data_IF_293833984987
#
_entry.id   IF_293833984987
#
_cell.length_a   1.000
_cell.length_b   1.000
_cell.length_c   1.000
_cell.angle_alpha   90.00
_cell.angle_beta   90.00
_cell.angle_gamma   90.00
#
_symmetry.space_group_name_H-M   'P 1'
#
loop_
_entity.id
_entity.type
_entity.pdbx_description
1 polymer ?
#
# COMPACT_ATOMS: atom_id res chain seq x y z
N UNK A 1 -24.06 33.86 7.23
CA UNK A 1 -24.68 33.52 8.33
C UNK A 1 -25.50 32.48 8.22
N UNK A 2 -25.62 31.40 9.24
CA UNK A 2 -26.20 30.04 9.00
C UNK A 2 -27.72 29.86 9.58
N UNK A 3 -28.85 30.21 9.30
CA UNK A 3 -29.87 29.48 9.86
C UNK A 3 -29.78 28.57 10.80
N UNK A 4 -30.29 28.63 12.08
CA UNK A 4 -30.55 27.26 13.04
C UNK A 4 -31.38 26.09 12.74
N UNK A 5 -30.69 25.48 11.92
CA UNK A 5 -31.84 23.69 11.84
C UNK A 5 -32.46 23.26 13.47
N UNK A 6 -33.45 22.70 13.11
CA UNK A 6 -34.42 22.41 14.17
C UNK A 6 -33.54 20.97 14.50
N UNK A 7 -33.49 21.17 15.96
CA UNK A 7 -32.38 20.01 16.82
C UNK A 7 -33.40 18.08 15.91
N UNK A 8 -32.34 17.77 15.22
CA UNK A 8 -32.47 16.45 14.26
C UNK A 8 -32.45 15.13 15.28
N UNK A 9 -33.33 14.24 14.98
CA UNK A 9 -33.26 13.60 15.73
C UNK A 9 -32.52 12.45 15.81
N UNK A 10 -31.75 11.71 16.61
CA UNK A 10 -30.56 11.18 17.27
C UNK A 10 -29.69 10.21 16.31
N UNK A 11 -28.82 10.40 15.53
CA UNK A 11 -28.19 10.23 14.72
C UNK A 11 -27.53 8.57 15.02
N UNK A 12 -28.27 7.75 14.08
CA UNK A 12 -27.71 6.67 14.29
C UNK A 12 -26.60 5.84 14.36
N UNK A 13 -26.26 6.11 12.59
CA UNK A 13 -24.98 6.01 11.89
C UNK A 13 -24.02 6.89 13.09
N UNK A 14 -24.23 7.62 13.79
CA UNK A 14 -23.19 7.97 14.80
C UNK A 14 -22.62 7.07 16.00
N UNK A 15 -23.75 6.79 16.93
CA UNK A 15 -23.95 5.66 17.47
C UNK A 15 -23.36 4.59 17.21
N UNK A 16 -23.06 4.40 15.88
CA UNK A 16 -22.78 2.89 15.00
C UNK A 16 -21.08 3.83 14.92
N UNK A 17 -20.89 4.65 14.56
CA UNK A 17 -19.54 5.02 13.78
C UNK A 17 -18.94 5.15 15.88
N UNK A 18 -19.16 6.01 16.76
CA UNK A 18 -18.54 6.16 18.01
C UNK A 18 -18.32 4.67 18.40
N UNK A 19 -19.68 3.72 18.77
CA UNK A 19 -19.45 2.46 19.18
C UNK A 19 -18.42 1.82 18.13
N UNK A 20 -18.04 1.82 16.72
CA UNK A 20 -16.58 1.30 16.29
C UNK A 20 -15.42 2.00 16.71
N UNK A 21 -15.43 3.53 16.58
CA UNK A 21 -14.03 3.73 17.40
C UNK A 21 -14.06 3.58 18.42
N UNK A 22 -14.77 3.28 19.20
CA UNK A 22 -14.48 2.35 20.49
C UNK A 22 -13.93 0.77 20.87
N UNK A 23 -14.47 0.07 19.64
CA UNK A 23 -13.82 -1.20 19.43
C UNK A 23 -12.62 -1.80 18.85
N UNK A 24 -12.31 -0.50 18.16
CA UNK A 24 -11.21 -0.95 16.69
C UNK A 24 -10.02 -0.43 17.32
N UNK A 25 -9.28 -1.50 17.86
CA UNK A 25 -7.79 -1.38 18.40
C UNK A 25 -6.89 -0.75 17.02
N UNK A 26 -7.03 -0.92 15.94
CA UNK A 26 -5.89 -0.62 14.80
C UNK A 26 -6.81 0.26 13.97
N UNK A 27 -6.04 1.72 12.95
CA UNK A 27 -6.53 2.12 11.95
C UNK A 27 -6.64 1.31 10.66
N UNK A 28 -8.01 0.38 10.65
CA UNK A 28 -7.69 -0.63 9.53
C UNK A 28 -9.04 -0.11 8.91
N UNK A 29 -9.22 0.49 7.54
CA UNK A 29 -10.32 0.40 6.54
C UNK A 29 -10.79 -0.57 6.10
N UNK A 30 -10.89 -2.08 6.48
CA UNK A 30 -11.20 -2.79 5.93
C UNK A 30 -11.70 -3.94 7.01
N UNK A 31 -11.10 -3.84 8.52
CA UNK A 31 -11.71 -4.11 9.21
C UNK A 31 -13.02 -3.48 9.73
N UNK A 32 -12.89 -2.01 9.89
CA UNK A 32 -14.29 -0.99 10.66
C UNK A 32 -15.56 -1.58 9.40
N UNK A 33 -16.76 -1.05 10.14
CA UNK A 33 -17.81 -0.55 9.18
C UNK A 33 -17.68 0.77 8.65
N UNK A 34 -17.97 0.42 6.98
CA UNK A 34 -17.86 2.19 6.15
C UNK A 34 -19.24 2.60 6.75
N UNK A 35 -19.02 4.01 7.02
CA UNK A 35 -20.26 4.64 7.23
C UNK A 35 -20.28 5.77 6.46
N UNK A 36 -21.17 5.26 5.53
CA UNK A 36 -21.54 6.96 4.18
C UNK A 36 -22.59 7.72 5.51
N UNK A 37 -21.92 8.77 4.95
CA UNK A 37 -22.96 10.39 5.74
C UNK A 37 -23.25 11.72 5.13
N UNK A 38 -24.70 11.19 5.10
CA UNK A 38 -24.88 12.35 3.54
C UNK A 38 -24.95 13.75 3.92
N UNK A 39 -24.36 14.79 3.56
CA UNK A 39 -24.20 16.12 3.95
C UNK A 39 -25.88 16.91 3.67
N UNK A 40 -26.53 17.28 4.85
CA UNK A 40 -27.58 17.78 5.18
C UNK A 40 -27.76 18.94 6.11
N UNK A 41 -28.60 20.02 5.35
CA UNK A 41 -28.53 20.92 5.94
C UNK A 41 -27.25 22.17 5.80
N UNK A 42 -26.88 22.20 4.66
CA UNK A 42 -25.61 22.89 3.85
C UNK A 42 -24.73 22.03 3.44
N UNK A 43 -23.96 22.90 2.48
CA UNK A 43 -22.84 22.21 0.61
C UNK A 43 -21.85 22.30 1.77
N UNK A 44 -21.14 20.93 1.23
CA UNK A 44 -19.64 20.76 1.52
C UNK A 44 -19.07 21.03 0.26
N UNK A 45 -18.03 21.95 -0.18
CA UNK A 45 -17.67 22.08 -1.64
C UNK A 45 -16.16 22.09 -1.31
N UNK A 46 -15.96 20.83 -3.28
CA UNK A 46 -14.26 20.18 -2.90
C UNK A 46 -13.54 21.70 -3.51
N UNK A 47 -12.26 21.75 -2.77
CA UNK A 47 -11.77 23.40 -2.57
C UNK A 47 -11.17 23.50 -4.05
N UNK A 48 -10.92 22.56 -4.92
CA UNK A 48 -9.91 23.01 -5.92
C UNK A 48 -11.49 23.27 -7.40
N UNK A 49 -12.14 22.03 -7.34
CA UNK A 49 -12.97 21.85 -8.26
C UNK A 49 -14.13 22.81 -7.93
N UNK A 50 -14.56 23.01 -6.94
CA UNK A 50 -15.75 23.98 -6.12
C UNK A 50 -17.05 22.96 -6.31
N UNK A 51 -16.92 21.23 -7.13
CA UNK A 51 -17.81 20.94 -6.89
C UNK A 51 -18.97 20.55 -5.49
N UNK A 52 -19.84 20.62 -5.33
CA UNK A 52 -20.68 19.73 -4.23
C UNK A 52 -20.26 18.35 -3.80
N UNK A 53 -20.27 18.29 -2.75
CA UNK A 53 -19.58 16.59 -1.99
C UNK A 53 -21.54 16.62 -1.18
N UNK A 54 -21.60 15.50 -2.01
CA UNK A 54 -23.27 15.43 -1.76
C UNK A 54 -23.13 14.08 -0.31
N UNK A 55 -22.06 13.27 0.09
CA UNK A 55 -21.87 12.56 0.98
C UNK A 55 -20.55 12.26 1.69
N UNK A 56 -20.18 11.79 2.72
CA UNK A 56 -18.60 11.46 2.92
C UNK A 56 -18.77 9.97 3.51
N UNK A 57 -17.50 9.55 2.92
CA UNK A 57 -17.68 7.85 3.69
C UNK A 57 -16.40 8.08 4.58
N UNK A 58 -16.85 7.69 6.10
CA UNK A 58 -15.73 7.44 7.29
C UNK A 58 -15.95 6.34 7.51
N UNK A 59 -14.72 6.13 8.68
CA UNK A 59 -14.88 4.97 9.56
C UNK A 59 -14.19 5.37 10.84
N UNK A 60 -14.60 4.52 12.05
CA UNK A 60 -13.89 4.30 13.07
C UNK A 60 -12.74 3.99 13.45
N UNK A 61 -11.64 5.05 13.50
CA UNK A 61 -10.53 5.41 13.87
C UNK A 61 -10.27 5.25 15.37
N UNK A 62 -8.61 4.36 16.05
CA UNK A 62 -8.64 4.58 17.62
C UNK A 62 -9.39 5.66 18.42
N UNK A 63 -9.78 5.58 19.29
CA UNK A 63 -9.91 6.84 20.40
C UNK A 63 -10.67 7.77 20.29
N UNK A 64 -11.94 7.48 20.14
CA UNK A 64 -13.48 8.17 19.52
C UNK A 64 -12.74 8.93 18.16
N UNK A 65 -12.22 8.65 17.39
CA UNK A 65 -11.81 8.85 16.31
C UNK A 65 -12.77 8.62 14.71
N UNK A 66 -12.90 9.58 13.76
CA UNK A 66 -13.21 9.02 12.51
C UNK A 66 -11.94 9.28 11.47
N UNK A 67 -11.73 8.22 10.40
CA UNK A 67 -10.91 8.34 9.31
C UNK A 67 -12.05 8.35 8.13
N UNK A 68 -11.99 9.87 7.36
CA UNK A 68 -12.72 10.16 6.35
C UNK A 68 -11.67 9.15 5.35
N UNK A 69 -12.33 8.62 4.16
CA UNK A 69 -11.96 7.98 2.61
C UNK A 69 -12.52 8.31 1.70
N UNK A 70 -14.08 9.16 1.97
CA UNK A 70 -14.18 9.99 0.47
C UNK A 70 -14.92 11.00 0.93
N UNK A 71 -14.49 12.32 -0.09
CA UNK A 71 -13.68 12.07 -1.41
C UNK A 71 -12.45 11.88 -1.11
N UNK A 72 -11.34 11.71 -1.91
CA UNK A 72 -9.88 11.25 -1.61
C UNK A 72 -9.38 12.59 -0.72
N UNK A 73 -9.51 13.66 -1.46
CA UNK A 73 -9.18 14.85 -1.15
C UNK A 73 -9.11 15.59 0.66
N UNK A 74 -10.31 14.67 1.31
CA UNK A 74 -10.56 14.64 2.90
C UNK A 74 -9.90 13.85 3.09
N UNK A 75 -9.40 12.00 2.41
CA UNK A 75 -8.58 11.35 3.47
C UNK A 75 -7.25 11.33 3.62
N UNK A 76 -6.67 12.93 2.91
CA UNK A 76 -5.45 12.96 3.91
C UNK A 76 -5.59 13.80 5.34
N UNK A 77 -6.56 14.31 5.92
CA UNK A 77 -6.92 14.87 6.64
C UNK A 77 -6.40 13.80 7.69
N UNK A 78 -6.03 14.27 9.15
CA UNK A 78 -6.18 13.87 10.20
C UNK A 78 -6.94 13.13 11.09
N UNK A 79 -7.16 12.03 11.40
CA UNK A 79 -8.77 11.68 12.22
C UNK A 79 -9.20 12.15 12.37
N UNK A 80 -10.44 12.80 12.42
CA UNK A 80 -11.63 13.58 13.17
C UNK A 80 -11.63 13.57 15.00
N UNK A 81 -11.50 14.02 15.23
CA UNK A 81 -11.88 13.65 17.08
C UNK A 81 -13.64 13.84 16.96
N UNK A 82 -14.33 12.69 17.27
CA UNK A 82 -15.82 12.69 17.61
C UNK A 82 -16.15 13.25 18.93
N UNK A 83 -15.55 13.71 20.08
CA UNK A 83 -14.92 13.93 21.16
C UNK A 83 -16.31 15.28 20.94
N UNK A 84 -17.03 15.81 21.48
CA UNK A 84 -18.65 16.66 21.54
C UNK A 84 -19.13 16.53 20.09
N UNK A 85 -18.76 15.91 19.35
CA UNK A 85 -20.14 15.92 18.15
C UNK A 85 -21.09 14.80 18.55
N UNK A 86 -22.37 15.43 18.36
CA UNK A 86 -24.08 14.90 19.04
C UNK A 86 -24.47 14.81 17.62
N UNK A 87 -24.59 15.29 16.94
CA UNK A 87 -25.36 15.25 14.88
C UNK A 87 -24.11 15.84 14.11
N UNK A 88 -24.98 15.14 12.94
CA UNK A 88 -24.76 15.88 11.50
C UNK A 88 -24.00 17.22 11.43
N UNK A 89 -24.67 17.66 11.50
CA UNK A 89 -23.79 19.25 11.33
C UNK A 89 -22.74 19.45 12.10
N UNK A 90 -22.81 19.01 13.30
CA UNK A 90 -21.52 18.79 14.69
C UNK A 90 -20.25 18.29 13.60
N UNK A 91 -20.51 17.48 13.14
CA UNK A 91 -19.71 16.46 12.68
C UNK A 91 -18.85 16.89 11.06
N UNK A 92 -19.92 17.34 10.80
CA UNK A 92 -19.41 18.51 9.07
C UNK A 92 -18.79 19.75 9.45
N UNK A 93 -19.42 20.74 10.42
CA UNK A 93 -18.56 21.60 11.11
C UNK A 93 -17.10 21.60 11.77
N UNK A 94 -17.20 20.29 12.19
CA UNK A 94 -15.78 19.94 13.05
C UNK A 94 -14.61 19.27 11.15
N UNK A 95 -15.47 19.01 10.24
CA UNK A 95 -14.41 18.36 9.44
C UNK A 95 -14.33 19.66 8.90
N UNK A 96 -15.02 20.57 9.09
CA UNK A 96 -14.68 21.43 7.64
C UNK A 96 -13.72 22.65 8.55
N UNK A 97 -13.84 22.59 9.72
CA UNK A 97 -12.61 23.26 10.64
C UNK A 97 -11.57 22.65 10.24
N UNK A 98 -11.29 21.43 10.25
CA UNK A 98 -10.33 20.66 10.12
C UNK A 98 -9.29 21.11 8.34
N UNK A 99 -10.39 20.99 7.55
CA UNK A 99 -10.15 21.20 6.25
C UNK A 99 -9.55 22.84 6.09
N UNK A 100 -10.17 23.70 7.26
CA UNK A 100 -9.93 24.91 6.58
C UNK A 100 -8.11 25.26 7.54
N UNK A 101 -8.11 24.31 8.29
CA UNK A 101 -6.78 24.70 9.26
C UNK A 101 -6.03 23.84 8.14
N UNK A 102 -5.99 22.98 7.47
CA UNK A 102 -5.25 22.15 6.53
C UNK A 102 -4.91 22.68 5.48
N UNK A 103 -5.92 23.81 4.77
CA UNK A 103 -5.92 24.56 3.98
C UNK A 103 -4.92 26.04 3.88
N UNK A 104 -5.12 26.63 5.56
CA UNK A 104 -4.24 27.29 5.93
C UNK A 104 -3.03 27.29 5.60
N UNK A 105 -2.94 25.78 6.53
CA UNK A 105 -1.37 25.42 6.16
C UNK A 105 -0.60 25.42 5.24
N UNK A 106 -1.40 24.47 4.06
CA UNK A 106 -0.89 24.75 2.87
C UNK A 106 -0.54 26.09 1.94
N UNK A 107 -1.58 27.16 2.42
CA UNK A 107 -1.54 28.24 2.03
C UNK A 107 -0.01 28.85 2.55
N UNK A 108 0.33 29.24 3.96
CA UNK A 108 1.53 29.53 4.63
C UNK A 108 2.78 28.47 3.57
N UNK A 109 2.36 26.85 3.40
CA UNK A 109 4.04 26.67 2.83
C UNK A 109 4.09 26.65 1.76
N UNK A 110 2.71 27.29 0.54
CA UNK A 110 2.61 27.90 -0.66
C UNK A 110 3.39 28.55 -0.31
N UNK A 111 3.49 29.84 0.42
CA UNK A 111 3.65 31.48 0.50
C UNK A 111 5.18 31.45 0.68
N UNK A 112 5.58 30.32 1.95
CA UNK A 112 7.05 30.19 2.22
C UNK A 112 8.18 29.79 1.25
N UNK A 113 7.38 28.88 0.19
CA UNK A 113 8.36 28.72 -1.24
C UNK A 113 8.58 29.47 -2.01
N UNK A 114 7.22 29.94 -2.21
CA UNK A 114 6.96 30.65 -3.82
C UNK A 114 8.43 31.53 -4.01
N UNK A 115 9.27 32.45 -2.94
CA UNK A 115 10.24 33.40 -2.69
C UNK A 115 11.46 32.29 -3.38
N UNK A 116 11.48 31.17 -3.33
CA UNK A 116 12.45 30.27 -3.92
C UNK A 116 12.36 30.25 -5.72
N UNK A 117 11.23 30.41 -6.40
CA UNK A 117 10.70 30.72 -7.55
C UNK A 117 9.91 29.03 -7.80
N UNK A 118 9.78 28.61 -6.46
CA UNK A 118 8.38 26.72 -7.10
C UNK A 118 7.19 27.50 -7.13
N UNK A 119 6.57 27.28 -7.56
CA UNK A 119 5.52 27.71 -7.98
C UNK A 119 4.34 26.51 -7.94
N UNK A 120 3.96 26.15 -6.23
CA UNK A 120 3.77 25.27 -5.94
C UNK A 120 1.99 25.36 -5.81
N UNK A 121 1.07 24.22 -6.30
CA UNK A 121 -0.81 24.04 -6.56
C UNK A 121 -0.62 23.01 -5.98
N UNK A 122 -2.03 23.38 -5.29
CA UNK A 122 -3.25 22.11 -4.97
C UNK A 122 -3.44 21.14 -5.55
N UNK A 123 -3.08 19.68 -5.53
CA UNK A 123 -3.46 18.79 -6.18
C UNK A 123 -5.00 18.70 -6.26
N UNK A 124 -5.64 18.40 -6.90
CA UNK A 124 -6.91 17.87 -7.13
C UNK A 124 -7.55 16.80 -6.47
N UNK A 125 -6.85 15.73 -5.91
CA UNK A 125 -7.12 14.93 -5.14
C UNK A 125 -7.13 14.42 -3.97
N UNK A 126 -5.98 15.22 -3.15
CA UNK A 126 -4.97 15.02 -2.26
C UNK A 126 -4.48 16.49 -1.67
N UNK A 127 -4.88 16.68 0.18
CA UNK A 127 -4.74 17.70 0.30
C UNK A 127 -3.34 17.93 0.47
N UNK A 128 -2.34 18.17 -0.82
CA UNK A 128 -1.01 17.97 -0.60
C UNK A 128 -0.79 19.11 -2.00
N UNK A 129 0.67 19.85 -1.51
CA UNK A 129 0.61 20.58 -2.73
C UNK A 129 1.78 20.41 -3.80
N UNK A 130 1.68 20.61 -5.23
CA UNK A 130 2.74 20.07 -5.88
C UNK A 130 3.27 20.78 -6.97
N UNK A 131 4.48 20.56 -7.60
CA UNK A 131 4.75 21.31 -8.57
C UNK A 131 6.01 20.53 -9.56
N UNK A 132 5.86 21.13 -10.53
CA UNK A 132 7.34 20.67 -11.51
C UNK A 132 8.61 21.36 -11.79
N UNK A 133 9.54 22.04 -11.42
CA UNK A 133 10.47 22.41 -11.55
C UNK A 133 11.67 22.03 -12.84
N UNK A 134 12.71 22.99 -13.41
CA UNK A 134 13.53 22.80 -14.05
C UNK A 134 14.81 23.49 -13.06
N UNK A 135 15.69 22.40 -12.86
CA UNK A 135 17.08 22.95 -11.68
C UNK A 135 17.97 22.19 -12.89
N UNK A 136 18.81 23.88 -13.79
CA UNK A 136 19.55 23.31 -14.47
C UNK A 136 18.78 22.93 -15.88
N UNK A 137 19.48 21.10 -15.90
CA UNK A 137 18.51 20.25 -17.00
C UNK A 137 18.20 19.35 -16.47
N UNK A 138 18.02 19.58 -15.22
CA UNK A 138 16.86 18.54 -14.05
C UNK A 138 15.81 18.63 -13.89
N UNK A 139 14.76 17.91 -14.54
CA UNK A 139 13.22 18.07 -14.46
C UNK A 139 12.64 17.65 -12.96
N UNK A 140 12.49 18.03 -11.85
CA UNK A 140 12.41 17.37 -10.65
C UNK A 140 10.67 17.73 -10.50
N UNK A 141 10.15 16.46 -9.78
CA UNK A 141 8.32 16.88 -9.29
C UNK A 141 8.34 16.77 -7.91
N UNK A 142 8.10 17.71 -7.29
CA UNK A 142 8.27 18.31 -6.02
C UNK A 142 6.92 17.96 -5.21
N UNK A 143 6.50 17.22 -4.37
CA UNK A 143 5.48 17.44 -3.41
C UNK A 143 5.88 17.99 -1.57
N UNK A 144 4.79 18.57 -1.10
CA UNK A 144 5.29 18.96 0.49
C UNK A 144 2.98 19.08 0.90
N UNK A 145 3.16 18.17 2.12
CA UNK A 145 2.11 18.31 2.84
C UNK A 145 2.34 19.38 4.02
N UNK A 146 3.69 19.08 4.75
CA UNK A 146 4.56 19.67 5.94
C UNK A 146 5.15 21.38 5.61
N UNK A 147 4.98 21.55 6.52
CA UNK A 147 5.37 22.93 6.48
C UNK A 147 7.48 22.73 7.17
N UNK A 148 7.66 23.53 6.13
CA UNK A 148 9.55 23.69 6.06
C UNK A 148 10.21 22.17 5.30
N UNK A 149 9.08 21.45 4.68
CA UNK A 149 9.64 20.16 4.16
C UNK A 149 8.92 20.21 2.50
N UNK A 150 9.92 19.62 1.39
CA UNK A 150 9.92 18.93 0.10
C UNK A 150 10.19 18.02 0.14
N UNK A 151 9.45 17.34 -0.96
CA UNK A 151 9.60 15.87 -1.40
C UNK A 151 10.29 15.87 -2.80
N UNK A 152 11.21 15.31 -3.14
CA UNK A 152 11.07 14.80 -5.00
C UNK A 152 10.53 13.94 -5.13
N UNK A 153 9.95 13.74 -5.71
CA UNK A 153 8.86 12.45 -6.41
C UNK A 153 8.91 11.76 -7.81
N UNK A 154 9.49 12.50 -8.12
CA UNK A 154 10.38 12.04 -9.59
C UNK A 154 11.20 12.77 -9.99
N UNK A 155 12.43 12.40 -10.72
CA UNK A 155 13.27 13.28 -11.34
C UNK A 155 13.12 12.98 -13.05
N UNK A 156 12.32 13.88 -14.00
CA UNK A 156 11.61 13.68 -14.99
C UNK A 156 10.92 12.42 -15.04
N UNK A 157 10.68 11.81 -16.39
CA UNK A 157 9.21 10.97 -15.96
C UNK A 157 10.06 9.42 -15.38
N UNK A 158 11.15 9.81 -13.85
CA UNK A 158 11.48 8.56 -13.31
C UNK A 158 11.14 8.56 -11.98
N UNK A 159 9.89 7.86 -11.21
CA UNK A 159 9.22 8.04 -10.14
C UNK A 159 9.92 7.48 -9.26
N UNK A 160 10.50 8.16 -7.95
CA UNK A 160 11.02 8.07 -6.86
C UNK A 160 10.49 6.83 -5.44
N UNK A 161 9.44 6.63 -6.12
CA UNK A 161 8.74 5.81 -5.04
C UNK A 161 8.93 4.38 -5.18
N UNK A 162 9.15 3.49 -4.09
CA UNK A 162 9.54 2.41 -3.89
C UNK A 162 10.60 1.79 -4.33
N UNK A 163 12.00 3.23 -4.61
CA UNK A 163 13.25 2.97 -5.29
C UNK A 163 14.00 3.63 -3.97
N UNK A 164 13.67 4.90 -3.04
CA UNK A 164 14.89 5.38 -3.01
C UNK A 164 13.71 5.65 -1.39
N UNK A 165 14.14 5.85 -0.40
CA UNK A 165 13.70 5.83 0.81
C UNK A 165 12.98 7.15 0.90
N UNK A 166 11.65 7.83 1.92
CA UNK A 166 11.08 8.92 2.07
C UNK A 166 12.29 10.11 3.05
N UNK A 167 13.09 9.46 3.66
CA UNK A 167 13.91 10.66 4.33
C UNK A 167 15.20 11.21 3.37
N UNK A 168 15.51 9.63 2.69
CA UNK A 168 16.57 10.12 1.63
C UNK A 168 15.88 11.35 0.12
N UNK A 169 15.25 11.69 -0.19
CA UNK A 169 14.34 12.57 -1.07
C UNK A 169 13.43 13.40 -0.22
N UNK A 170 13.75 13.77 1.05
CA UNK A 170 13.06 14.95 1.64
C UNK A 170 14.14 16.05 2.24
N UNK A 171 14.05 17.30 0.99
CA UNK A 171 14.39 18.60 1.86
C UNK A 171 13.90 19.23 2.88
N UNK A 172 14.30 19.63 4.00
CA UNK A 172 14.48 20.36 5.37
C UNK A 172 14.53 21.64 4.85
N UNK A 173 13.65 22.46 4.91
CA UNK A 173 13.76 23.90 4.42
C UNK A 173 14.67 24.80 5.17
N UNK A 174 15.42 25.75 5.62
CA UNK A 174 15.81 26.22 6.64
C UNK A 174 15.96 27.97 6.55
N UNK A 175 14.73 28.10 5.55
CA UNK A 175 14.75 29.69 5.47
C UNK A 175 15.78 30.18 4.70
N UNK A 176 16.59 30.24 4.41
CA UNK A 176 17.50 30.66 3.47
C UNK A 176 17.39 30.66 1.84
N UNK A 177 16.73 31.49 1.39
CA UNK A 177 16.48 31.06 -0.17
C UNK A 177 17.93 30.59 -0.87
N UNK A 178 18.82 31.14 -0.86
CA UNK A 178 20.03 30.28 -1.37
C UNK A 178 20.48 29.13 -1.02
N UNK A 179 20.83 28.91 0.38
CA UNK A 179 21.03 27.50 0.99
C UNK A 179 19.96 26.76 0.67
N UNK A 180 18.42 26.88 0.58
CA UNK A 180 17.27 25.95 0.60
C UNK A 180 17.72 25.60 -1.48
N UNK A 181 17.79 26.38 -2.05
CA UNK A 181 17.92 26.57 -3.13
C UNK A 181 19.25 25.49 -3.65
N UNK A 182 20.45 25.65 -2.91
CA UNK A 182 21.27 25.02 -3.06
C UNK A 182 21.55 23.34 -2.37
N UNK A 183 20.73 23.10 -1.85
CA UNK A 183 20.27 21.95 -0.99
C UNK A 183 19.38 21.09 -1.85
N UNK A 184 18.59 21.92 -2.53
CA UNK A 184 17.69 21.15 -3.74
C UNK A 184 18.29 20.69 -4.47
N UNK A 185 19.60 21.19 -5.29
CA UNK A 185 19.92 20.88 -6.31
C UNK A 185 20.66 19.61 -6.44
N UNK A 186 21.54 19.72 -4.47
CA UNK A 186 22.19 19.05 -4.04
C UNK A 186 21.99 17.62 -3.81
N UNK A 187 20.43 17.46 -3.54
CA UNK A 187 19.78 16.42 -3.51
C UNK A 187 19.23 16.46 -4.73
N UNK A 188 18.64 16.76 -5.50
CA UNK A 188 18.17 16.47 -6.88
C UNK A 188 20.05 15.42 -7.66
N UNK A 189 20.77 16.09 -7.68
CA UNK A 189 22.28 15.40 -8.15
C UNK A 189 22.42 13.51 -7.19
N UNK A 190 22.06 14.17 -6.29
CA UNK A 190 22.25 12.95 -5.24
C UNK A 190 21.15 11.90 -6.00
N UNK A 191 20.07 11.60 -6.05
CA UNK A 191 19.04 11.34 -6.37
C UNK A 191 19.42 10.57 -7.81
N UNK A 192 19.22 11.67 -8.90
CA UNK A 192 19.85 11.20 -9.89
C UNK A 192 21.12 10.15 -10.34
N UNK A 193 21.99 10.41 -9.44
CA UNK A 193 23.13 9.30 -9.38
C UNK A 193 22.37 7.98 -8.48
N UNK A 194 22.00 8.04 -7.59
CA UNK A 194 21.26 7.10 -7.12
C UNK A 194 20.40 5.93 -8.20
N UNK A 195 19.77 6.74 -8.88
CA UNK A 195 18.89 6.48 -9.73
C UNK A 195 19.57 5.60 -10.87
N UNK A 196 20.28 5.70 -11.48
CA UNK A 196 21.72 5.37 -11.98
C UNK A 196 22.40 4.11 -11.87
N UNK A 197 22.92 4.21 -10.16
CA UNK A 197 23.02 3.25 -10.04
C UNK A 197 22.68 1.89 -10.12
N UNK A 198 23.42 0.83 -11.10
CA UNK A 198 22.86 -0.27 -10.88
C UNK A 198 22.48 -1.49 -9.57
N UNK A 199 21.16 -1.88 -9.64
CA UNK A 199 20.65 -2.85 -8.04
C UNK A 199 21.95 -3.47 -7.73
N UNK A 200 22.17 -3.82 -6.29
CA UNK A 200 23.01 -4.04 -5.76
C UNK A 200 23.08 -5.53 -6.12
N UNK A 201 24.04 -5.67 -6.47
CA UNK A 201 23.86 -7.40 -6.96
C UNK A 201 23.84 -8.10 -5.57
N UNK A 202 22.93 -9.05 -5.27
CA UNK A 202 22.30 -9.89 -4.76
C UNK A 202 23.69 -10.16 -3.90
N UNK A 203 24.41 -10.49 -2.63
CA UNK A 203 25.49 -11.29 -2.76
C UNK A 203 25.39 -12.72 -2.63
N UNK A 204 26.66 -12.89 -3.28
CA UNK A 204 26.85 -14.86 -3.59
C UNK A 204 25.89 -15.46 -2.35
N UNK A 205 24.78 -16.49 -2.78
CA UNK A 205 24.61 -17.33 -1.35
C UNK A 205 25.74 -17.48 -0.94
N UNK A 206 25.64 -17.92 0.54
CA UNK A 206 26.46 -18.33 1.13
C UNK A 206 27.09 -19.45 1.09
N UNK A 207 28.12 -19.88 0.52
CA UNK A 207 28.80 -21.62 0.21
C UNK A 207 28.08 -22.12 0.78
N UNK A 208 27.29 -23.06 0.63
CA UNK A 208 26.83 -24.84 1.52
C UNK A 208 28.02 -25.30 2.14
N UNK A 209 27.59 -25.46 4.12
CA UNK A 209 28.50 -25.93 4.66
C UNK A 209 29.39 -27.30 4.04
N UNK A 210 30.47 -27.57 4.20
CA UNK A 210 31.07 -28.64 3.61
C UNK A 210 30.30 -29.72 3.76
N UNK A 211 29.69 -31.03 2.97
CA UNK A 211 28.78 -31.57 3.02
C UNK A 211 29.79 -32.76 4.12
N UNK A 212 29.87 -33.57 4.86
CA UNK A 212 30.43 -34.42 5.53
C UNK A 212 30.99 -35.17 4.70
N UNK A 213 31.77 -36.08 3.93
CA UNK A 213 32.38 -37.19 3.54
C UNK A 213 31.72 -38.60 3.65
N UNK A 214 30.73 -39.30 3.46
CA UNK A 214 30.22 -40.19 3.74
C UNK A 214 31.24 -41.15 3.79
N UNK A 215 31.34 -42.21 5.29
CA UNK A 215 32.39 -43.39 5.49
C UNK A 215 32.35 -44.01 4.05
N UNK A 216 33.34 -43.94 3.68
CA UNK A 216 33.58 -44.90 2.71
C UNK A 216 32.84 -46.63 2.56
N UNK A 217 32.23 -46.83 2.77
CA UNK A 217 31.79 -48.12 2.39
C UNK A 217 32.16 -49.20 2.09
N UNK A 218 32.51 -50.03 2.19
CA UNK A 218 33.10 -51.08 1.18
C UNK A 218 31.89 -51.79 0.88
N UNK A 219 32.71 -52.39 -0.27
CA UNK A 219 31.36 -52.52 -1.60
C UNK A 219 31.08 -54.06 -1.29
N UNK A 220 30.10 -54.46 -1.64
CA UNK A 220 30.05 -55.67 -2.73
C UNK A 220 29.17 -55.91 -3.27
N UNK A 221 30.18 -56.21 -4.77
CA UNK A 221 29.66 -57.01 -5.91
C UNK A 221 28.23 -57.03 -6.02
N UNK A 222 27.79 -56.95 -7.33
CA UNK A 222 27.27 -57.44 -8.32
C UNK A 222 25.56 -57.43 -8.23
N UNK A 223 25.02 -56.52 -9.24
CA UNK A 223 23.78 -56.07 -9.67
C UNK A 223 23.40 -56.33 -10.70
N UNK A 224 23.26 -57.43 -11.85
CA UNK A 224 23.24 -57.23 -13.53
C UNK A 224 22.54 -56.41 -14.21
N UNK A 225 23.20 -55.60 -14.88
CA UNK A 225 22.70 -54.51 -15.70
C UNK A 225 21.38 -55.02 -16.43
N UNK A 226 20.15 -54.90 -16.42
CA UNK A 226 18.78 -54.94 -17.39
C UNK A 226 18.77 -53.67 -18.89
N UNK A 227 18.66 -54.42 -19.47
CA UNK A 227 18.98 -54.29 -21.19
C UNK A 227 18.52 -52.99 -21.78
N UNK A 228 19.21 -52.22 -22.07
CA UNK A 228 18.40 -50.95 -23.01
C UNK A 228 17.39 -51.31 -24.09
N UNK A 229 16.08 -50.76 -23.33
CA UNK A 229 15.57 -51.01 -24.69
C UNK A 229 15.17 -49.43 -25.65
N UNK A 230 15.79 -49.09 -26.62
CA UNK A 230 15.50 -48.25 -27.47
C UNK A 230 14.05 -48.34 -28.12
N UNK A 231 13.00 -47.39 -28.04
CA UNK A 231 12.41 -47.29 -28.48
C UNK A 231 11.73 -45.71 -29.02
N UNK A 232 12.14 -45.32 -30.13
CA UNK A 232 11.85 -44.35 -30.61
C UNK A 232 10.10 -44.33 -30.86
N UNK A 233 9.10 -43.45 -30.61
CA UNK A 233 8.04 -42.65 -30.89
C UNK A 233 8.00 -41.40 -31.30
N UNK A 234 8.35 -41.16 -32.49
CA UNK A 234 7.09 -39.75 -33.10
C UNK A 234 5.64 -39.71 -32.63
N UNK A 235 5.13 -38.92 -32.22
CA UNK A 235 4.20 -38.33 -32.29
C UNK A 235 3.86 -37.08 -32.84
N UNK A 236 2.57 -38.01 -34.05
CA UNK A 236 2.25 -37.03 -35.12
C UNK A 236 1.72 -35.36 -34.34
N UNK A 237 1.31 -34.18 -35.38
CA UNK A 237 -0.16 -33.26 -35.39
C UNK A 237 -1.17 -34.25 -35.03
N UNK A 238 -1.97 -33.59 -34.13
CA UNK A 238 -3.69 -33.96 -33.94
C UNK A 238 -4.01 -31.83 -33.63
N UNK A 239 -4.99 -31.34 -34.73
CA UNK A 239 -5.58 -30.44 -35.00
C UNK A 239 -6.71 -30.85 -34.16
N UNK A 240 -7.49 -30.57 -33.34
CA UNK A 240 -8.70 -30.69 -32.39
C UNK A 240 -9.18 -29.22 -32.08
N UNK A 241 -10.24 -29.44 -32.77
CA UNK A 241 -11.44 -27.88 -32.47
C UNK A 241 -11.93 -27.81 -31.37
N UNK A 242 -12.70 -26.92 -30.85
CA UNK A 242 -12.85 -26.05 -29.73
C UNK A 242 -14.23 -27.06 -29.42
N UNK A 243 -14.17 -27.34 -27.78
CA UNK A 243 -15.35 -28.10 -27.57
C UNK A 243 -16.33 -26.96 -27.51
N UNK A 244 -17.81 -27.27 -27.81
CA UNK A 244 -18.66 -26.52 -27.39
C UNK A 244 -19.50 -26.46 -26.01
N UNK A 245 -19.82 -25.20 -25.65
CA UNK A 245 -20.03 -25.18 -24.60
C UNK A 245 -20.99 -26.36 -23.82
N UNK A 246 -21.05 -26.68 -22.61
CA UNK A 246 -22.34 -27.34 -22.28
C UNK A 246 -22.88 -26.09 -21.38
N UNK A 247 -24.65 -26.47 -20.94
CA UNK A 247 -24.95 -25.93 -20.66
C UNK A 247 -24.76 -25.71 -18.87
N UNK A 248 -24.78 -24.44 -18.92
CA UNK A 248 -25.12 -23.70 -17.61
C UNK A 248 -25.82 -24.34 -16.41
N UNK A 249 -25.70 -25.12 -16.00
CA UNK A 249 -26.47 -25.54 -14.72
C UNK A 249 -26.71 -24.91 -13.59
N UNK A 250 -27.68 -24.45 -13.23
CA UNK A 250 -28.53 -23.66 -11.93
C UNK A 250 -26.93 -23.49 -10.80
N UNK A 251 -26.02 -22.05 -10.34
CA UNK A 251 -25.75 -22.25 -9.41
C UNK A 251 -26.42 -22.39 -8.23
N UNK A 252 -26.34 -23.77 -7.70
CA UNK A 252 -27.27 -23.90 -6.07
C UNK A 252 -26.24 -22.73 -5.26
N UNK A 253 -27.13 -21.96 -4.43
CA UNK A 253 -26.43 -20.97 -3.20
C UNK A 253 -25.78 -21.03 -2.58
N UNK A 254 -24.42 -21.01 -2.52
CA UNK A 254 -23.29 -21.27 -1.22
C UNK A 254 -23.98 -21.13 0.28
N UNK A 255 -24.08 -22.70 0.87
CA UNK A 255 -24.37 -22.63 1.80
C UNK A 255 -23.76 -21.87 3.20
N UNK A 256 -25.39 -20.95 3.92
CA UNK A 256 -24.89 -20.22 4.54
C UNK A 256 -24.15 -20.81 5.89
N UNK A 257 -22.86 -20.58 6.31
CA UNK A 257 -21.79 -20.55 7.41
C UNK A 257 -22.62 -20.19 8.39
N UNK A 258 -22.78 -21.00 9.57
CA UNK A 258 -22.66 -20.33 10.86
C UNK A 258 -22.29 -19.13 11.32
N UNK A 259 -22.66 -18.25 11.71
CA UNK A 259 -22.18 -16.99 12.68
C UNK A 259 -21.17 -17.68 13.34
N UNK A 260 -20.50 -17.90 14.60
CA UNK A 260 -19.63 -17.73 15.26
C UNK A 260 -18.40 -18.28 15.65
N UNK A 261 -17.57 -17.48 14.59
CA UNK A 261 -16.28 -17.53 15.16
C UNK A 261 -15.47 -16.80 14.45
N UNK A 262 -14.60 -15.53 15.58
CA UNK A 262 -13.83 -14.37 15.28
C UNK A 262 -13.00 -14.51 14.18
N UNK A 263 -13.33 -14.47 12.89
CA UNK A 263 -11.76 -13.88 11.99
C UNK A 263 -10.66 -13.76 12.92
N UNK A 264 -9.48 -14.96 13.32
CA UNK A 264 -8.39 -14.91 14.18
C UNK A 264 -7.87 -13.44 14.11
N UNK A 265 -7.11 -12.73 15.14
CA UNK A 265 -6.59 -12.04 15.33
C UNK A 265 -5.02 -12.49 14.82
N UNK A 266 -4.75 -12.16 14.05
CA UNK A 266 -3.22 -12.70 12.97
C UNK A 266 -2.17 -12.25 14.11
N UNK A 267 -1.48 -12.85 15.51
CA UNK A 267 -0.99 -12.78 15.39
C UNK A 267 0.35 -12.44 14.95
N UNK A 268 1.28 -11.48 15.35
CA UNK A 268 2.81 -11.42 14.68
C UNK A 268 3.87 -12.33 14.47
N UNK A 269 3.82 -12.95 16.16
CA UNK A 269 4.37 -14.99 15.75
C UNK A 269 4.01 -15.51 14.89
N UNK A 270 2.46 -15.61 14.23
CA UNK A 270 2.37 -16.76 13.14
C UNK A 270 2.77 -16.01 11.81
N UNK A 271 2.67 -14.33 11.41
CA UNK A 271 3.00 -13.75 10.35
C UNK A 271 4.35 -13.68 9.93
N UNK A 272 5.39 -13.90 11.50
CA UNK A 272 7.16 -14.53 10.94
C UNK A 272 7.43 -15.75 11.12
N UNK A 273 6.27 -16.23 11.60
CA UNK A 273 6.54 -17.63 11.57
C UNK A 273 5.98 -18.24 9.93
N UNK A 274 5.00 -17.87 9.39
CA UNK A 274 4.70 -18.00 7.75
C UNK A 274 5.14 -17.59 6.90
N UNK A 275 6.19 -16.46 7.38
CA UNK A 275 6.85 -15.68 6.14
C UNK A 275 8.38 -15.54 5.79
N UNK A 276 8.34 -15.74 7.27
CA UNK A 276 10.22 -16.27 7.66
C UNK A 276 10.77 -14.79 8.54
N UNK A 277 11.80 -15.38 9.42
CA UNK A 277 12.45 -13.95 9.99
C UNK A 277 12.98 -12.57 8.91
N UNK A 278 13.41 -12.60 8.10
CA UNK A 278 13.94 -11.65 7.63
C UNK A 278 12.89 -10.48 6.34
N UNK A 279 11.43 -10.89 6.80
CA UNK A 279 10.26 -10.35 6.52
C UNK A 279 10.42 -8.56 7.14
N UNK A 280 10.31 -7.60 6.24
CA UNK A 280 10.59 -5.69 6.83
C UNK A 280 8.44 -5.94 6.87
N UNK A 281 8.33 -5.70 7.94
CA UNK A 281 7.02 -5.27 8.52
C UNK A 281 6.72 -4.07 8.64
N UNK A 282 5.93 -3.27 8.39
CA UNK A 282 5.36 -2.00 8.37
C UNK A 282 4.37 -1.62 8.07
N UNK A 283 3.78 -0.76 9.16
CA UNK A 283 2.30 -0.69 9.43
C UNK A 283 2.17 0.65 8.38
N UNK A 284 0.72 1.06 7.73
CA UNK A 284 0.96 2.21 6.95
C UNK A 284 -0.28 2.42 6.79
N UNK A 285 -0.89 3.44 6.94
CA UNK A 285 -3.19 3.30 7.12
C UNK A 285 -3.41 2.36 7.56
N UNK A 286 -3.22 1.36 8.90
CA UNK A 286 -3.52 0.44 9.47
C UNK A 286 -2.96 -0.52 8.74
N UNK A 287 -2.39 -0.50 7.23
CA UNK A 287 -2.51 -2.14 6.74
C UNK A 287 -1.05 -2.20 6.61
N UNK A 288 -0.60 -3.74 7.44
CA UNK A 288 0.78 -4.67 6.94
C UNK A 288 0.91 -4.53 6.06
N UNK A 289 2.00 -3.56 5.66
CA UNK A 289 2.98 -3.96 4.29
C UNK A 289 4.32 -4.74 4.48
N UNK A 290 4.63 -5.40 3.80
CA UNK A 290 5.65 -6.80 3.97
C UNK A 290 6.32 -6.76 2.75
N UNK A 291 7.51 -6.53 3.10
CA UNK A 291 8.69 -6.60 2.38
C UNK A 291 9.72 -7.41 2.51
N UNK A 292 9.36 -8.88 1.60
CA UNK A 292 9.87 -10.18 2.35
C UNK A 292 11.29 -10.76 0.81
N UNK A 293 12.54 -10.71 1.24
CA UNK A 293 13.59 -11.25 0.33
C UNK A 293 13.30 -12.73 0.26
N UNK A 294 13.27 -13.46 -0.66
CA UNK A 294 13.18 -14.53 -0.84
C UNK A 294 14.34 -14.82 -1.84
N UNK A 295 15.19 -16.18 -1.17
CA UNK A 295 16.35 -16.60 -2.21
C UNK A 295 15.99 -18.20 -2.67
N UNK A 296 15.90 -17.91 -4.03
CA UNK A 296 15.65 -19.71 -4.53
C UNK A 296 16.52 -19.88 -5.45
N UNK A 297 16.64 -21.19 -5.67
CA UNK A 297 17.90 -21.84 -6.05
C UNK A 297 17.65 -20.91 -7.94
N UNK A 298 16.85 -20.34 -8.56
CA UNK A 298 17.11 -19.66 -9.61
C UNK A 298 16.75 -18.03 -9.52
N UNK A 299 17.12 -18.14 -8.22
CA UNK A 299 17.51 -16.49 -8.07
C UNK A 299 17.07 -15.89 -6.81
N UNK A 300 17.42 -14.62 -6.45
CA UNK A 300 16.79 -13.71 -5.80
C UNK A 300 15.23 -13.08 -6.04
N UNK A 301 14.47 -13.30 -5.19
CA UNK A 301 12.79 -12.30 -5.44
C UNK A 301 12.94 -11.80 -3.86
N UNK A 302 11.52 -10.73 -4.04
CA UNK A 302 11.07 -9.65 -3.42
C UNK A 302 9.80 -9.76 -3.18
N UNK A 303 8.91 -10.02 -2.38
CA UNK A 303 7.38 -9.68 -2.37
C UNK A 303 7.26 -8.67 -1.43
N UNK A 304 6.43 -7.81 -2.25
CA UNK A 304 6.17 -6.79 -1.76
C UNK A 304 4.73 -6.87 -1.76
N UNK A 305 4.32 -7.12 -0.53
CA UNK A 305 2.35 -7.53 -0.11
C UNK A 305 2.18 -6.40 0.76
N UNK A 306 0.69 -6.28 0.53
CA UNK A 306 -0.48 -5.27 1.27
C UNK A 306 -1.27 -6.05 1.89
N UNK A 307 -1.59 -6.11 3.32
CA UNK A 307 -2.71 -6.73 3.62
C UNK A 307 -3.82 -5.72 3.17
N UNK A 308 -4.99 -6.72 2.61
CA UNK A 308 -6.05 -6.11 2.01
C UNK A 308 -7.26 -6.29 2.70
N UNK A 309 -7.88 -7.29 3.98
CA UNK A 309 -8.76 -7.92 5.00
C UNK A 309 -8.06 -9.19 5.43
N UNK A 310 -7.96 -9.02 6.87
CA UNK A 310 -8.13 -9.98 8.29
C UNK A 310 -6.62 -10.48 7.19
N UNK A 311 -6.42 -11.90 7.29
CA UNK A 311 -5.69 -12.98 6.58
C UNK A 311 -4.93 -12.55 5.34
N UNK A 312 -5.80 -11.81 4.27
CA UNK A 312 -5.58 -12.06 3.00
C UNK A 312 -4.59 -10.59 2.64
N UNK A 313 -3.44 -11.37 1.75
CA UNK A 313 -2.28 -10.12 1.49
C UNK A 313 -2.70 -10.22 -0.28
N UNK A 314 -2.37 -9.37 -0.56
CA UNK A 314 -1.62 -8.74 -1.70
C UNK A 314 -1.17 -8.18 -2.20
N UNK A 315 -0.15 -8.51 -3.63
CA UNK A 315 1.18 -7.51 -4.23
C UNK A 315 1.84 -7.82 -5.19
N UNK A 316 2.49 -7.73 -4.97
CA UNK A 316 3.60 -8.34 -6.30
C UNK A 316 5.42 -8.69 -6.28
N UNK A 317 5.42 -10.16 -6.78
CA UNK A 317 6.48 -10.87 -6.63
C UNK A 317 7.30 -9.77 -7.20
N UNK A 318 8.78 -9.48 -7.55
CA UNK A 318 9.98 -8.71 -8.21
C UNK A 318 10.84 -9.75 -7.90
N UNK A 319 11.03 -10.21 -9.20
CA UNK A 319 12.26 -11.05 -9.85
C UNK A 319 13.63 -10.52 -9.99
N UNK A 320 15.16 -10.52 -9.33
CA UNK A 320 16.19 -9.99 -9.93
C UNK A 320 16.25 -9.35 -11.37
N UNK A 321 15.90 -10.31 -11.75
CA UNK A 321 15.49 -9.38 -13.12
C UNK A 321 15.18 -8.56 -13.72
N UNK A 322 14.22 -8.04 -12.70
CA UNK A 322 12.89 -6.93 -12.91
C UNK A 322 11.94 -8.02 -13.35
N UNK A 323 11.29 -8.49 -13.71
CA UNK A 323 10.21 -9.72 -13.69
C UNK A 323 9.33 -9.22 -12.40
N UNK A 324 8.03 -8.76 -12.95
CA UNK A 324 6.73 -8.56 -11.91
C UNK A 324 5.69 -9.56 -12.06
N UNK A 325 5.43 -10.38 -10.88
CA UNK A 325 4.28 -10.88 -10.98
C UNK A 325 3.02 -10.76 -9.80
N UNK A 326 2.20 -10.49 -10.61
CA UNK A 326 0.89 -10.50 -8.94
C UNK A 326 0.53 -11.64 -8.19
N UNK A 327 0.51 -11.65 -6.64
CA UNK A 327 0.61 -12.26 -6.03
C UNK A 327 -0.61 -11.83 -4.89
N UNK A 328 -1.41 -13.20 -5.14
CA UNK A 328 -2.99 -12.63 -3.76
C UNK A 328 -2.89 -13.89 -3.03
N UNK A 329 -2.87 -14.46 -1.60
CA UNK A 329 -2.99 -15.44 -0.73
C UNK A 329 -3.74 -14.85 0.65
N UNK A 330 -4.05 -16.04 1.09
CA UNK A 330 -4.86 -16.11 2.72
C UNK A 330 -3.57 -16.43 3.14
N UNK A 331 -3.39 -15.65 4.54
CA UNK A 331 -2.02 -16.13 4.97
C UNK A 331 -2.62 -17.36 5.93
N UNK A 332 -3.75 -17.92 6.25
CA UNK A 332 -4.57 -18.93 6.50
C UNK A 332 -3.99 -20.25 6.34
N UNK A 333 -4.48 -20.24 4.89
CA UNK A 333 -3.97 -21.11 4.04
C UNK A 333 -3.00 -21.65 3.71
N UNK A 334 -2.00 -20.73 3.61
CA UNK A 334 -0.60 -21.05 3.01
C UNK A 334 0.01 -21.34 4.30
N UNK A 335 0.37 -22.94 3.56
CA UNK A 335 1.76 -23.15 4.48
C UNK A 335 3.02 -22.83 5.13
N UNK A 336 3.66 -22.30 3.95
CA UNK A 336 4.66 -21.51 3.81
C UNK A 336 5.14 -20.24 2.77
N UNK A 337 5.40 -18.92 2.41
CA UNK A 337 5.39 -18.40 1.76
C UNK A 337 6.26 -18.96 0.49
N UNK A 338 7.10 -20.57 0.14
CA UNK A 338 7.62 -21.45 -0.67
C UNK A 338 6.09 -21.58 -1.73
N UNK A 339 5.26 -22.39 -0.95
CA UNK A 339 4.22 -22.49 -1.92
C UNK A 339 3.41 -21.31 -2.60
N UNK A 340 3.64 -20.59 -2.03
CA UNK A 340 3.06 -18.95 -2.82
C UNK A 340 3.74 -18.55 -4.24
N UNK A 341 5.25 -19.09 -3.95
CA UNK A 341 6.48 -18.62 -5.17
C UNK A 341 6.16 -19.88 -5.91
N UNK A 342 6.31 -20.90 -5.70
CA UNK A 342 5.56 -22.20 -7.06
C UNK A 342 4.62 -22.14 -7.45
N UNK A 343 3.91 -21.55 -6.48
CA UNK A 343 2.27 -21.45 -7.31
C UNK A 343 2.34 -20.37 -8.66
N UNK A 344 2.89 -19.40 -8.16
CA UNK A 344 3.51 -18.23 -9.00
C UNK A 344 4.38 -18.16 -10.51
N UNK A 345 5.27 -18.42 -9.94
CA UNK A 345 6.86 -19.04 -10.57
C UNK A 345 6.50 -20.06 -11.79
N UNK A 346 5.95 -21.49 -11.46
CA UNK A 346 5.74 -22.31 -11.90
C UNK A 346 4.65 -22.74 -12.40
N UNK A 347 3.23 -21.96 -11.95
CA UNK A 347 1.65 -21.82 -12.69
C UNK A 347 1.08 -23.30 -12.20
N UNK A 348 1.45 -23.35 -10.75
CA UNK A 348 0.72 -24.60 -10.53
C UNK A 348 -0.34 -24.41 -9.22
#
# INVERSE_FOLDING_TARGET
MITPCPPSAPWPAFAALRALAGRVLFDQPGAGLLVEIPVEGGVLLHPVTRAPVAAVTAYGAFGERAKILTPRILASLPPLDLAGVRSRADFFAALARDLGQALQSLGRIRDAVLPLGIPLDLETDVLRLRCRILLGEMELDLATAHLGELQVVAIGERPLWGRIPRGERTLHLCGSVADDLQALASLGESLAAALDRPAPVPPPPPAPPPIPEPPLSPGPEGVPQPPRSEEVVELVEAIEEPPERPPEKPQEKPPEMPAGESAGALSLKDIVDRLGMDAEISAQNGRLRLVIPLKSIQGAYTFYLEQRAGTNFAGTLVSAKGGRFPVSFDLATIIDLKQVFDQVVLGR
#
